data_IF_524411978866
#
_entry.id   IF_524411978866
#
_cell.length_a   1.000
_cell.length_b   1.000
_cell.length_c   1.000
_cell.angle_alpha   90.00
_cell.angle_beta   90.00
_cell.angle_gamma   90.00
#
_symmetry.space_group_name_H-M   'P 1'
#
loop_
_entity.id
_entity.type
_entity.pdbx_description
1 polymer ?
#
# COMPACT_ATOMS: atom_id res chain seq x y z
N UNK A 1 -47.95 -39.53 34.97
CA UNK A 1 -47.93 -38.09 34.42
C UNK A 1 -46.96 -37.53 34.41
N UNK A 2 -47.01 -36.59 33.55
CA UNK A 2 -46.41 -35.15 32.57
C UNK A 2 -45.49 -34.30 33.41
N UNK A 3 -44.05 -34.32 33.41
CA UNK A 3 -43.34 -33.47 33.67
C UNK A 3 -42.96 -32.62 32.73
N UNK A 4 -43.81 -31.07 32.23
CA UNK A 4 -43.19 -30.20 31.73
C UNK A 4 -42.02 -29.15 31.87
N UNK A 5 -41.36 -29.79 31.33
CA UNK A 5 -40.19 -28.67 31.37
C UNK A 5 -40.20 -28.07 30.45
N UNK A 6 -39.99 -26.35 31.88
CA UNK A 6 -39.91 -25.15 31.57
C UNK A 6 -38.81 -24.56 30.01
N UNK A 7 -39.94 -24.13 29.42
CA UNK A 7 -39.81 -23.14 28.50
C UNK A 7 -38.69 -21.76 29.06
N UNK A 8 -37.58 -21.74 28.80
CA UNK A 8 -36.50 -20.76 29.08
C UNK A 8 -36.47 -19.70 27.66
N UNK A 9 -37.52 -18.57 28.08
CA UNK A 9 -37.58 -17.13 27.47
C UNK A 9 -36.18 -16.12 28.09
N UNK A 10 -35.50 -16.33 26.83
CA UNK A 10 -34.54 -15.04 26.94
C UNK A 10 -34.21 -14.76 26.24
N UNK A 11 -34.79 -13.64 25.24
CA UNK A 11 -34.57 -12.67 24.18
C UNK A 11 -33.18 -12.12 24.24
N UNK A 12 -32.48 -11.37 23.38
CA UNK A 12 -33.15 -11.07 22.21
C UNK A 12 -32.75 -10.78 21.14
N UNK A 13 -33.16 -10.35 19.94
CA UNK A 13 -32.96 -9.64 19.24
C UNK A 13 -32.14 -9.25 18.53
N UNK A 14 -30.95 -9.81 17.29
CA UNK A 14 -30.11 -8.97 16.95
C UNK A 14 -29.66 -9.52 15.46
N UNK A 15 -30.54 -9.07 14.74
CA UNK A 15 -30.36 -8.10 13.08
C UNK A 15 -29.60 -9.40 11.94
N UNK A 16 -30.69 -9.70 11.23
CA UNK A 16 -29.97 -9.98 9.79
C UNK A 16 -29.13 -10.41 9.20
N UNK A 17 -29.34 -11.92 9.16
CA UNK A 17 -28.83 -12.77 8.00
C UNK A 17 -30.20 -13.53 7.46
N UNK A 18 -30.23 -13.32 6.38
CA UNK A 18 -31.22 -13.74 5.25
C UNK A 18 -32.34 -15.17 5.84
N UNK A 19 -33.04 -15.02 5.75
CA UNK A 19 -33.98 -16.63 6.10
C UNK A 19 -34.13 -16.82 4.34
N UNK A 20 -33.26 -17.38 3.94
CA UNK A 20 -33.33 -18.64 2.44
C UNK A 20 -34.71 -19.10 2.75
N UNK A 21 -35.37 -19.34 1.93
CA UNK A 21 -36.62 -20.79 1.51
C UNK A 21 -34.93 -22.01 1.64
N UNK A 22 -35.79 -22.96 2.21
CA UNK A 22 -34.71 -24.28 2.51
C UNK A 22 -34.50 -24.44 1.12
N UNK A 23 -35.15 -24.54 0.09
CA UNK A 23 -35.32 -25.18 -1.41
C UNK A 23 -34.40 -24.48 -2.18
N UNK A 24 -32.92 -23.39 -1.57
CA UNK A 24 -32.10 -23.10 -2.46
C UNK A 24 -30.74 -23.23 -2.03
N UNK A 25 -30.26 -24.18 -0.87
CA UNK A 25 -29.07 -24.51 -1.12
C UNK A 25 -28.40 -25.62 -2.20
N UNK A 26 -27.75 -24.46 -2.78
CA UNK A 26 -26.84 -25.36 -3.89
C UNK A 26 -25.78 -26.31 -3.12
N UNK A 27 -26.62 -28.02 -3.30
CA UNK A 27 -25.92 -28.93 -2.92
C UNK A 27 -24.31 -28.79 -2.79
N UNK A 28 -23.56 -28.77 -2.09
CA UNK A 28 -22.13 -28.87 -2.41
C UNK A 28 -21.29 -29.72 -0.67
N UNK A 29 -21.95 -29.48 0.20
CA UNK A 29 -21.80 -31.03 0.90
C UNK A 29 -22.26 -32.37 0.76
N UNK A 30 -21.54 -33.40 0.62
CA UNK A 30 -22.29 -34.85 0.98
C UNK A 30 -22.75 -35.13 2.24
N UNK A 31 -23.89 -35.66 2.41
CA UNK A 31 -24.55 -35.90 3.69
C UNK A 31 -23.06 -36.98 4.39
N UNK A 32 -22.48 -35.99 5.60
CA UNK A 32 -21.83 -36.54 6.21
C UNK A 32 -22.24 -37.73 7.17
N UNK A 33 -21.59 -38.88 6.89
CA UNK A 33 -22.18 -40.76 7.32
C UNK A 33 -22.01 -39.75 9.42
N UNK A 34 -23.07 -40.54 10.17
CA UNK A 34 -23.33 -39.61 11.64
C UNK A 34 -21.43 -40.62 11.91
N UNK A 35 -20.63 -39.65 13.26
CA UNK A 35 -19.90 -40.44 13.65
C UNK A 35 -19.95 -41.73 14.49
N UNK A 36 -19.43 -42.52 14.09
CA UNK A 36 -19.35 -43.76 14.36
C UNK A 36 -19.50 -43.39 15.90
N UNK A 37 -20.52 -44.35 16.82
CA UNK A 37 -20.74 -44.44 18.43
C UNK A 37 -19.41 -44.35 19.05
N UNK A 38 -18.45 -45.08 19.22
CA UNK A 38 -17.12 -44.83 19.64
C UNK A 38 -16.79 -43.84 19.32
N UNK A 39 -16.90 -42.57 18.33
CA UNK A 39 -16.09 -41.58 18.10
C UNK A 39 -17.14 -40.46 18.70
N UNK A 40 -17.97 -40.57 19.21
CA UNK A 40 -18.69 -39.69 19.65
C UNK A 40 -18.08 -38.90 21.52
N UNK A 41 -17.50 -39.90 21.88
CA UNK A 41 -16.83 -39.86 23.54
C UNK A 41 -15.63 -39.33 23.43
N UNK A 42 -15.06 -38.88 21.78
CA UNK A 42 -14.08 -37.76 21.79
C UNK A 42 -14.27 -36.60 21.48
N UNK A 43 -15.78 -36.80 20.58
CA UNK A 43 -15.89 -35.17 20.44
C UNK A 43 -16.07 -34.08 21.35
N UNK A 44 -15.95 -34.08 22.69
CA UNK A 44 -16.05 -33.37 23.52
C UNK A 44 -14.99 -32.28 23.93
N UNK A 45 -13.97 -33.86 23.94
CA UNK A 45 -12.24 -33.58 23.89
C UNK A 45 -11.91 -32.67 23.12
N UNK A 46 -12.24 -33.30 21.75
CA UNK A 46 -11.85 -32.35 20.75
C UNK A 46 -12.30 -31.27 20.50
N UNK A 47 -13.65 -30.76 21.30
CA UNK A 47 -14.26 -29.80 21.15
C UNK A 47 -13.66 -28.30 21.95
N UNK A 48 -13.51 -28.63 23.11
CA UNK A 48 -12.61 -28.42 24.23
C UNK A 48 -11.11 -27.67 23.51
N UNK A 49 -10.56 -28.65 22.87
CA UNK A 49 -9.32 -28.51 22.33
C UNK A 49 -9.70 -27.27 21.49
N UNK A 50 -9.86 -27.36 20.36
CA UNK A 50 -10.45 -26.82 19.51
C UNK A 50 -10.69 -25.10 20.00
N UNK A 51 -11.94 -25.45 21.04
CA UNK A 51 -12.47 -23.89 21.81
C UNK A 51 -11.07 -23.28 22.38
N UNK A 52 -10.28 -24.09 23.35
CA UNK A 52 -8.79 -23.83 23.71
C UNK A 52 -7.38 -23.16 22.79
N UNK A 53 -7.96 -23.75 21.71
CA UNK A 53 -7.31 -22.71 20.06
C UNK A 53 -7.65 -21.66 19.66
N UNK A 54 -9.14 -21.70 19.70
CA UNK A 54 -9.71 -20.22 19.08
C UNK A 54 -9.58 -19.49 20.28
N UNK A 55 -9.55 -19.57 21.34
CA UNK A 55 -9.34 -18.94 22.58
C UNK A 55 -7.75 -18.02 22.42
N UNK A 56 -6.79 -19.41 22.18
CA UNK A 56 -5.50 -18.66 21.95
C UNK A 56 -5.44 -17.74 20.84
N UNK A 57 -6.08 -18.43 19.47
CA UNK A 57 -5.83 -17.23 18.21
C UNK A 57 -6.67 -15.93 18.67
N UNK A 58 -7.50 -16.24 19.61
CA UNK A 58 -8.46 -14.54 19.63
C UNK A 58 -7.24 -13.68 20.60
N UNK A 59 -6.99 -14.54 21.85
CA UNK A 59 -5.94 -13.98 22.63
C UNK A 59 -4.38 -13.35 22.26
N UNK A 60 -4.23 -14.05 20.72
CA UNK A 60 -3.00 -13.69 20.42
C UNK A 60 -3.12 -12.27 19.37
N UNK A 61 -4.33 -12.02 19.01
CA UNK A 61 -4.89 -10.60 18.11
C UNK A 61 -5.26 -9.74 19.26
N UNK A 62 -5.74 -9.87 20.40
CA UNK A 62 -6.04 -8.71 21.17
C UNK A 62 -4.85 -8.18 22.31
N UNK A 63 -3.63 -9.55 22.21
CA UNK A 63 -2.44 -8.40 22.37
C UNK A 63 -1.80 -7.31 21.27
N UNK A 64 -2.16 -7.62 20.15
CA UNK A 64 -1.95 -6.67 18.88
C UNK A 64 -2.78 -6.10 18.11
N UNK A 65 -4.19 -5.91 19.29
CA UNK A 65 -5.14 -5.34 17.95
C UNK A 65 -4.97 -3.97 17.76
N UNK A 66 -4.71 -2.87 18.98
CA UNK A 66 -3.90 -1.68 18.22
C UNK A 66 -3.12 -1.84 17.20
N UNK A 67 -2.17 -2.83 16.98
CA UNK A 67 -0.96 -2.35 15.94
C UNK A 67 -1.59 -2.83 14.53
N UNK A 68 -2.59 -4.12 14.87
CA UNK A 68 -3.78 -4.54 13.27
C UNK A 68 -4.18 -2.67 13.25
N UNK A 69 -4.93 -2.38 14.34
CA UNK A 69 -5.57 -1.26 13.74
C UNK A 69 -4.19 -0.26 12.75
N UNK A 70 -3.64 -0.08 13.24
CA UNK A 70 -2.44 0.95 12.93
C UNK A 70 -2.33 0.63 11.64
N UNK A 71 -1.98 -0.84 11.45
CA UNK A 71 -1.43 -1.72 10.25
C UNK A 71 -2.48 -1.35 9.27
N UNK A 72 -4.00 -1.76 9.32
CA UNK A 72 -5.00 -1.24 8.47
C UNK A 72 -5.20 0.37 8.12
N UNK A 73 -5.07 0.59 6.76
CA UNK A 73 -4.84 2.19 6.02
C UNK A 73 -5.74 2.74 6.43
N UNK A 74 -6.32 4.05 7.01
CA UNK A 74 -7.85 4.55 6.93
C UNK A 74 -8.21 4.68 5.58
N UNK A 75 -7.62 4.18 4.31
CA UNK A 75 -7.69 4.53 3.62
C UNK A 75 -7.25 3.56 2.29
N UNK A 76 -7.87 2.92 1.67
CA UNK A 76 -6.90 1.63 0.64
C UNK A 76 -6.59 2.53 -0.75
N UNK A 77 -5.26 3.29 -0.55
CA UNK A 77 -4.47 3.98 -1.63
C UNK A 77 -3.74 2.73 -2.18
N UNK A 78 -4.17 2.98 -3.82
CA UNK A 78 -2.93 2.03 -4.70
C UNK A 78 -2.14 2.55 -5.02
N UNK A 79 -0.82 2.12 -4.58
CA UNK A 79 0.63 3.00 -4.03
C UNK A 79 0.92 3.55 -5.46
N UNK A 80 0.22 3.55 -6.61
CA UNK A 80 0.60 4.24 -8.14
C UNK A 80 -1.04 5.06 -8.73
N UNK A 81 -0.81 6.21 -8.15
CA UNK A 81 -2.19 7.25 -8.57
C UNK A 81 -1.41 8.13 -9.69
N UNK A 82 -1.52 7.95 -11.31
CA UNK A 82 -1.04 8.64 -12.39
C UNK A 82 -2.06 9.94 -11.39
N UNK A 83 -1.17 11.19 -11.38
CA UNK A 83 -2.09 12.51 -11.84
C UNK A 83 -2.04 12.82 -13.10
N UNK A 84 -2.79 12.99 -13.18
CA UNK A 84 -3.47 13.75 -15.00
C UNK A 84 -2.31 15.02 -15.40
N UNK A 85 -1.48 14.79 -16.12
CA UNK A 85 -0.39 16.05 -16.47
C UNK A 85 -1.26 17.27 -16.77
N UNK A 86 -2.64 17.32 -16.68
CA UNK A 86 -3.39 18.28 -16.95
C UNK A 86 -3.58 19.75 -16.76
N UNK A 87 -3.39 20.51 -17.25
CA UNK A 87 -3.31 21.66 -16.62
C UNK A 87 -4.45 23.04 -16.49
N UNK A 88 -5.31 21.64 -15.95
CA UNK A 88 -6.67 22.38 -15.75
C UNK A 88 -6.92 23.34 -13.73
N UNK A 89 -7.85 24.01 -14.39
CA UNK A 89 -7.95 25.15 -12.80
C UNK A 89 -8.27 24.31 -11.82
N UNK A 90 -8.99 24.12 -12.45
CA UNK A 90 -9.92 23.16 -10.96
C UNK A 90 -9.36 21.07 -10.79
N UNK A 91 -8.81 21.36 -9.96
CA UNK A 91 -8.51 19.42 -9.31
C UNK A 91 -9.87 18.33 -9.56
N UNK A 92 -9.74 17.77 -10.99
CA UNK A 92 -10.81 16.86 -10.92
C UNK A 92 -10.93 16.08 -10.21
N UNK A 93 -11.82 16.16 -9.15
CA UNK A 93 -11.52 14.83 -8.16
C UNK A 93 -11.94 13.71 -8.35
N UNK A 94 -11.23 12.96 -9.08
CA UNK A 94 -11.66 11.66 -9.19
C UNK A 94 -11.87 10.82 -8.10
N UNK A 95 -13.51 10.85 -7.95
CA UNK A 95 -14.65 9.56 -7.14
C UNK A 95 -14.32 8.56 -7.59
N UNK A 96 -13.47 7.84 -7.21
CA UNK A 96 -13.04 6.07 -7.19
C UNK A 96 -14.44 5.33 -6.84
N UNK A 97 -14.32 4.49 -7.62
CA UNK A 97 -15.99 3.49 -7.23
C UNK A 97 -15.67 2.77 -6.02
N UNK A 98 -14.81 2.40 -5.40
CA UNK A 98 -14.28 2.33 -3.56
C UNK A 98 -15.07 3.61 -2.87
N UNK A 99 -15.01 5.03 -3.11
CA UNK A 99 -15.30 6.44 -2.54
C UNK A 99 -16.94 6.40 -2.92
N UNK A 100 -17.16 5.61 -3.79
CA UNK A 100 -18.76 6.05 -4.17
C UNK A 100 -19.53 4.49 -3.00
N UNK A 101 -20.35 4.81 -2.17
CA UNK A 101 -21.11 4.20 -1.52
C UNK A 101 -22.01 3.36 -2.56
N UNK A 102 -22.45 2.38 -2.57
CA UNK A 102 -23.32 1.83 -3.81
C UNK A 102 -24.41 1.62 -2.97
N UNK A 103 -25.00 2.81 -3.12
CA UNK A 103 -26.43 3.05 -2.30
C UNK A 103 -27.53 1.56 -2.82
N UNK A 104 -27.84 0.63 -1.96
CA UNK A 104 -29.16 -0.71 -2.40
C UNK A 104 -30.65 0.22 -2.88
N UNK A 105 -31.25 -0.29 -4.00
CA UNK A 105 -32.68 0.44 -4.30
C UNK A 105 -33.38 0.63 -3.01
N UNK A 106 -33.56 -0.04 -1.74
CA UNK A 106 -33.70 0.24 -0.11
C UNK A 106 -32.99 1.91 -0.36
N UNK A 107 -32.36 2.13 0.25
CA UNK A 107 -31.09 3.16 0.24
C UNK A 107 -31.65 4.53 -0.29
N UNK A 108 -31.53 4.45 -2.01
CA UNK A 108 -32.21 4.70 -2.72
C UNK A 108 -33.80 5.50 -2.94
N UNK A 109 -34.93 4.43 -2.28
CA UNK A 109 -35.90 4.34 -2.34
C UNK A 109 -36.22 5.19 -0.06
N UNK A 110 -35.13 5.72 0.51
CA UNK A 110 -35.46 5.71 1.39
C UNK A 110 -35.06 7.47 1.66
N UNK A 111 -34.16 7.70 0.37
CA UNK A 111 -34.07 8.88 0.73
C UNK A 111 -35.51 10.10 0.12
N UNK A 112 -35.22 11.27 0.86
CA UNK A 112 -37.22 12.09 0.24
C UNK A 112 -36.78 12.66 -1.01
N UNK A 113 -38.10 12.62 -2.08
CA UNK A 113 -38.27 13.15 -3.46
C UNK A 113 -37.32 13.93 -3.19
N UNK A 114 -36.48 15.39 -4.38
CA UNK A 114 -35.75 16.00 -4.39
C UNK A 114 -36.81 17.09 -3.99
N UNK A 115 -38.33 17.02 -4.92
CA UNK A 115 -39.23 17.83 -4.40
C UNK A 115 -39.84 18.44 -2.84
N UNK A 116 -39.80 17.29 -2.32
CA UNK A 116 -39.50 17.60 -0.89
C UNK A 116 -38.42 18.40 0.01
N UNK A 117 -37.57 18.02 -0.09
CA UNK A 117 -36.07 18.34 0.34
C UNK A 117 -36.09 20.05 -0.43
N UNK A 118 -36.29 20.48 -1.74
CA UNK A 118 -36.69 21.49 -2.17
C UNK A 118 -37.52 22.52 -1.27
N UNK A 119 -38.76 22.06 -1.26
CA UNK A 119 -39.74 22.41 -0.07
C UNK A 119 -39.27 23.57 0.64
N UNK A 120 -38.59 22.35 1.28
CA UNK A 120 -38.35 22.37 3.07
C UNK A 120 -37.23 23.27 3.12
N UNK A 121 -36.30 23.12 2.21
CA UNK A 121 -34.70 24.24 1.96
C UNK A 121 -35.91 26.10 1.45
N UNK A 122 -37.06 26.20 0.90
CA UNK A 122 -37.48 27.04 0.79
C UNK A 122 -37.94 27.40 2.48
N UNK A 123 -39.06 26.28 2.81
CA UNK A 123 -39.09 26.76 4.47
C UNK A 123 -37.89 27.38 5.30
N UNK A 124 -37.20 26.66 5.37
CA UNK A 124 -35.51 26.85 5.97
C UNK A 124 -34.97 28.50 5.78
N UNK A 125 -35.18 28.44 4.49
CA UNK A 125 -34.83 29.99 3.80
C UNK A 125 -35.23 31.08 4.56
N UNK A 126 -37.31 30.80 4.46
CA UNK A 126 -37.92 31.74 5.26
C UNK A 126 -37.95 31.46 6.34
N UNK A 127 -37.67 30.63 7.53
CA UNK A 127 -37.43 30.70 8.66
C UNK A 127 -36.26 31.47 9.23
N UNK A 128 -34.77 31.58 8.15
CA UNK A 128 -34.00 31.98 8.79
C UNK A 128 -32.80 31.15 8.96
N UNK A 129 -33.17 29.54 9.04
CA UNK A 129 -31.98 28.23 9.49
C UNK A 129 -31.00 28.04 8.71
N UNK A 130 -29.73 29.15 9.16
CA UNK A 130 -28.90 28.56 8.43
C UNK A 130 -28.29 27.12 8.23
N UNK A 131 -28.29 26.77 9.95
CA UNK A 131 -28.05 25.30 10.15
C UNK A 131 -28.93 23.76 9.00
N UNK A 132 -30.20 24.07 9.30
CA UNK A 132 -30.88 23.32 8.25
C UNK A 132 -31.20 23.95 6.96
N UNK A 133 -30.63 24.69 6.14
CA UNK A 133 -30.30 25.15 4.97
C UNK A 133 -28.76 24.37 4.59
N UNK A 134 -28.15 24.26 5.00
CA UNK A 134 -26.73 23.88 5.18
C UNK A 134 -27.16 22.18 4.87
N UNK A 135 -27.83 21.20 5.76
CA UNK A 135 -27.92 19.71 5.95
C UNK A 135 -29.06 19.28 4.69
N UNK A 136 -30.06 20.43 4.10
CA UNK A 136 -30.94 20.52 3.21
C UNK A 136 -30.52 20.39 1.44
N UNK A 137 -29.19 21.40 1.83
CA UNK A 137 -28.41 21.32 0.72
C UNK A 137 -27.30 20.35 0.40
N UNK A 138 -26.99 20.23 1.39
CA UNK A 138 -26.10 18.73 1.63
C UNK A 138 -26.81 17.32 0.97
N UNK A 139 -28.15 17.20 1.40
CA UNK A 139 -28.84 16.37 1.17
C UNK A 139 -29.32 16.36 -0.49
N UNK A 140 -29.77 17.67 -0.94
CA UNK A 140 -29.75 17.95 -2.02
C UNK A 140 -29.15 17.66 -3.20
N UNK A 141 -27.37 17.62 -2.51
CA UNK A 141 -26.13 17.07 -3.43
C UNK A 141 -26.37 15.92 -3.41
N UNK A 142 -26.82 14.90 -2.75
CA UNK A 142 -26.74 13.25 -2.87
C UNK A 142 -28.04 12.68 -3.86
N UNK A 143 -28.86 13.85 -4.02
CA UNK A 143 -29.74 13.12 -4.87
C UNK A 143 -29.72 12.76 -5.96
N UNK A 144 -29.87 12.30 -6.32
CA UNK A 144 -29.94 11.01 -8.28
C UNK A 144 -30.10 12.35 -8.99
N UNK A 145 -31.30 12.82 -8.95
CA UNK A 145 -31.82 14.15 -10.12
C UNK A 145 -30.93 14.97 -9.83
N UNK A 146 -30.13 15.47 -8.90
CA UNK A 146 -28.90 16.82 -9.12
C UNK A 146 -27.68 16.46 -9.98
N UNK A 147 -27.66 14.95 -9.41
CA UNK A 147 -26.04 14.31 -10.23
C UNK A 147 -26.91 14.38 -11.88
N UNK A 148 -27.54 13.83 -12.51
CA UNK A 148 -27.65 14.01 -13.66
C UNK A 148 -28.30 15.29 -14.38
N UNK A 149 -28.83 16.43 -13.72
CA UNK A 149 -28.71 18.05 -13.81
C UNK A 149 -26.90 18.68 -13.38
N UNK A 150 -26.02 17.90 -12.98
CA UNK A 150 -24.83 18.59 -12.67
C UNK A 150 -24.36 17.73 -14.15
N UNK A 151 -24.51 16.54 -14.54
CA UNK A 151 -23.68 16.23 -15.88
C UNK A 151 -23.86 16.65 -16.70
N UNK A 152 -25.59 17.22 -16.74
CA UNK A 152 -26.40 18.05 -18.20
C UNK A 152 -25.19 19.71 -17.71
N UNK A 153 -24.98 20.42 -16.52
CA UNK A 153 -24.64 21.39 -16.76
C UNK A 153 -23.18 21.45 -16.83
N UNK A 154 -22.31 20.33 -16.97
CA UNK A 154 -20.90 20.38 -16.93
C UNK A 154 -20.93 21.25 -18.94
N UNK A 155 -20.71 22.95 -18.32
CA UNK A 155 -19.82 23.52 -19.22
C UNK A 155 -18.66 23.16 -19.35
N UNK A 156 -18.34 22.92 -20.95
CA UNK A 156 -17.29 22.80 -21.57
C UNK A 156 -16.02 23.17 -20.91
N UNK A 157 -14.71 22.69 -20.18
CA UNK A 157 -13.98 22.91 -19.82
C UNK A 157 -13.55 24.65 -20.49
N UNK A 158 -13.06 25.62 -19.26
CA UNK A 158 -12.68 26.71 -20.08
C UNK A 158 -10.97 26.57 -19.67
N UNK A 159 -10.23 26.70 -21.27
CA UNK A 159 -8.99 27.12 -20.50
C UNK A 159 -8.59 28.19 -19.70
N UNK A 160 -7.96 27.72 -19.38
CA UNK A 160 -6.74 28.83 -18.09
C UNK A 160 -6.64 29.97 -19.04
N UNK A 161 -6.48 30.95 -18.33
CA UNK A 161 -6.10 32.52 -19.10
C UNK A 161 -4.52 32.37 -18.78
N UNK A 162 -3.96 32.80 -20.00
CA UNK A 162 -2.59 32.66 -19.65
C UNK A 162 -2.15 33.66 -18.93
N UNK A 163 -1.02 33.25 -18.02
CA UNK A 163 -0.87 34.14 -16.70
C UNK A 163 0.05 35.52 -17.96
N UNK A 164 -0.54 36.78 -17.25
CA UNK A 164 0.14 37.73 -17.55
C UNK A 164 1.69 37.75 -16.76
N UNK A 165 2.22 38.60 -18.19
CA UNK A 165 4.18 38.99 -16.85
C UNK A 165 3.86 39.68 -15.76
N UNK A 166 4.35 39.15 -14.60
CA UNK A 166 3.77 40.22 -13.90
C UNK A 166 4.65 41.72 -13.89
N UNK A 167 4.06 42.56 -13.22
CA UNK A 167 4.50 43.99 -13.46
C UNK A 167 5.77 44.12 -12.53
N UNK A 168 6.47 45.43 -12.84
CA UNK A 168 8.05 45.42 -12.15
C UNK A 168 7.46 45.44 -10.12
N UNK A 169 6.52 45.93 -10.71
CA UNK A 169 5.87 46.31 -8.64
C UNK A 169 5.73 44.62 -8.22
N UNK A 170 4.91 43.88 -9.16
CA UNK A 170 4.89 42.35 -8.92
C UNK A 170 6.22 42.33 -8.33
N UNK A 171 7.25 42.38 -9.22
CA UNK A 171 8.70 41.42 -8.87
C UNK A 171 9.01 42.06 -7.87
N UNK A 172 9.15 42.94 -7.81
CA UNK A 172 10.20 43.82 -6.38
C UNK A 172 9.17 43.30 -5.28
N UNK A 173 7.61 42.96 -4.93
CA UNK A 173 6.81 42.40 -3.85
C UNK A 173 7.79 40.88 -3.30
N UNK A 174 7.67 40.38 -5.21
CA UNK A 174 8.13 39.08 -4.85
C UNK A 174 9.38 38.89 -4.56
N UNK A 175 10.34 40.08 -4.57
CA UNK A 175 12.05 39.40 -4.24
C UNK A 175 12.02 40.17 -2.87
N UNK A 176 11.36 41.27 -2.49
CA UNK A 176 11.11 41.43 -0.59
C UNK A 176 10.81 40.00 -0.43
N UNK A 177 9.11 39.21 -1.15
CA UNK A 177 8.70 37.72 -0.07
C UNK A 177 9.90 36.73 0.22
N UNK A 178 10.82 36.99 -1.40
CA UNK A 178 11.50 35.46 -1.15
C UNK A 178 12.73 35.82 -0.29
N UNK A 179 13.24 37.52 0.05
CA UNK A 179 14.17 37.69 1.40
C UNK A 179 13.56 37.22 2.48
N UNK A 180 12.66 37.29 2.61
CA UNK A 180 11.58 36.87 4.05
C UNK A 180 11.80 35.61 4.69
N UNK A 181 11.63 34.79 3.35
CA UNK A 181 11.87 33.32 2.70
C UNK A 181 13.19 32.70 3.25
N UNK A 182 14.50 33.57 3.19
CA UNK A 182 15.37 33.04 2.50
C UNK A 182 16.75 33.34 4.44
N UNK A 183 15.69 34.03 4.93
CA UNK A 183 16.21 34.32 6.39
C UNK A 183 16.19 32.97 6.78
N UNK A 184 16.97 32.04 7.83
CA UNK A 184 17.21 31.33 8.47
C UNK A 184 15.81 30.81 9.62
N UNK A 185 15.10 30.01 9.19
CA UNK A 185 14.51 29.66 10.41
C UNK A 185 14.59 29.52 11.74
N UNK A 186 14.47 30.73 12.32
CA UNK A 186 15.02 30.84 14.17
C UNK A 186 14.09 29.73 14.89
N UNK A 187 14.94 28.54 14.93
CA UNK A 187 13.76 27.27 15.52
C UNK A 187 13.47 27.38 17.16
N UNK A 188 12.10 27.89 17.87
CA UNK A 188 11.89 28.07 18.67
C UNK A 188 12.42 27.31 19.83
N UNK A 189 13.23 27.79 20.42
CA UNK A 189 13.91 26.87 22.47
C UNK A 189 12.57 26.42 22.55
N UNK A 190 12.47 25.16 22.60
CA UNK A 190 11.21 24.83 24.15
C UNK A 190 11.49 25.51 25.29
N UNK A 191 10.44 25.49 25.48
CA UNK A 191 10.65 25.98 27.28
C UNK A 191 11.40 24.11 27.94
N UNK A 192 12.07 25.55 29.00
CA UNK A 192 13.15 24.41 29.87
C UNK A 192 11.89 23.48 30.58
N UNK A 193 12.00 22.27 30.42
CA UNK A 193 11.06 21.88 31.52
C UNK A 193 11.11 21.76 32.76
N UNK A 194 10.32 22.33 33.16
CA UNK A 194 10.09 23.01 34.81
C UNK A 194 10.07 21.27 35.70
N UNK A 195 11.36 20.67 35.64
CA UNK A 195 11.69 19.15 36.33
C UNK A 195 11.60 20.10 38.03
N UNK A 196 10.83 19.35 38.56
CA UNK A 196 10.65 19.59 40.18
C UNK A 196 12.19 18.42 40.49
N UNK A 197 12.96 19.34 41.28
CA UNK A 197 14.06 18.88 41.70
C UNK A 197 13.82 17.97 43.07
N UNK A 198 14.58 16.85 42.94
CA UNK A 198 14.44 15.81 44.24
C UNK A 198 13.69 14.66 44.46
N UNK A 199 12.37 14.38 43.33
CA UNK A 199 11.03 13.30 44.01
C UNK A 199 11.87 12.26 43.00
N UNK A 200 12.67 11.93 43.23
CA UNK A 200 12.76 10.52 43.18
C UNK A 200 12.36 9.27 43.91
N UNK A 201 11.62 8.59 43.15
CA UNK A 201 10.44 7.30 44.05
C UNK A 201 11.65 6.57 44.60
N UNK A 202 11.94 6.42 46.06
CA UNK A 202 12.46 5.82 46.60
C UNK A 202 12.16 3.71 46.15
N UNK A 203 10.74 3.40 45.92
CA UNK A 203 10.45 2.06 45.74
C UNK A 203 10.60 2.03 44.58
N UNK A 204 9.95 3.05 43.44
CA UNK A 204 10.79 2.84 42.16
C UNK A 204 12.12 2.23 41.81
N UNK A 205 13.08 3.32 42.38
CA UNK A 205 14.41 2.95 42.77
C UNK A 205 15.32 1.47 43.10
N UNK A 206 14.24 0.74 43.74
CA UNK A 206 14.23 -0.12 44.69
C UNK A 206 14.10 -1.40 43.83
N UNK A 207 12.74 -1.17 43.07
CA UNK A 207 12.27 -2.20 42.01
C UNK A 207 13.46 -2.51 40.68
N UNK A 208 14.13 -1.29 40.44
CA UNK A 208 14.80 -1.13 39.32
C UNK A 208 16.74 -1.81 39.55
N UNK A 209 16.66 -1.52 41.21
CA UNK A 209 17.96 -2.46 41.63
C UNK A 209 17.80 -3.60 41.68
N UNK A 210 16.54 -4.03 42.01
CA UNK A 210 16.41 -5.98 41.76
C UNK A 210 17.06 -6.68 40.35
N UNK A 211 18.07 -7.46 40.43
CA UNK A 211 18.46 -8.15 39.30
C UNK A 211 17.29 -8.81 38.99
N UNK A 212 17.05 -8.68 37.46
CA UNK A 212 15.87 -9.58 36.63
C UNK A 212 16.20 -11.00 37.37
N UNK A 213 15.10 -12.29 37.54
CA UNK A 213 15.38 -13.34 37.36
C UNK A 213 15.06 -13.71 35.98
N UNK A 214 16.85 -13.96 35.85
CA UNK A 214 16.26 -14.60 34.74
C UNK A 214 15.97 -16.22 34.17
N UNK A 215 15.11 -16.49 34.06
CA UNK A 215 14.55 -18.12 34.15
C UNK A 215 15.15 -18.36 32.81
N UNK A 216 15.82 -19.41 32.83
CA UNK A 216 16.65 -20.39 32.20
C UNK A 216 15.58 -21.16 31.46
N UNK A 217 15.28 -20.68 30.24
CA UNK A 217 14.18 -21.54 28.87
C UNK A 217 15.06 -22.59 28.62
N UNK A 218 14.88 -24.16 29.48
CA UNK A 218 15.22 -25.04 29.33
C UNK A 218 15.19 -25.83 27.63
N UNK A 219 15.34 -25.39 26.97
CA UNK A 219 14.86 -25.85 25.23
C UNK A 219 14.95 -27.41 25.35
N UNK A 220 13.36 -27.81 25.88
CA UNK A 220 13.19 -28.95 25.60
C UNK A 220 14.17 -29.85 24.30
N UNK A 221 14.98 -31.21 24.56
CA UNK A 221 15.63 -32.07 23.80
C UNK A 221 14.78 -32.34 22.58
N UNK A 222 15.29 -32.02 21.37
CA UNK A 222 13.89 -32.39 20.15
C UNK A 222 14.30 -33.81 19.91
N UNK A 223 12.72 -34.36 20.28
CA UNK A 223 12.23 -36.06 20.11
C UNK A 223 11.24 -36.02 18.82
N UNK A 224 11.45 -37.19 17.87
CA UNK A 224 10.68 -36.86 16.73
C UNK A 224 9.22 -37.93 17.59
N UNK A 225 8.38 -37.23 16.54
CA UNK A 225 7.12 -37.50 17.43
C UNK A 225 6.91 -39.05 17.03
N UNK A 226 5.79 -39.64 17.21
CA UNK A 226 5.46 -41.36 16.54
C UNK A 226 4.67 -40.62 15.30
N UNK A 227 4.24 -40.07 14.98
CA UNK A 227 3.53 -38.92 13.92
C UNK A 227 4.50 -38.72 12.48
N UNK A 228 5.62 -38.40 13.46
CA UNK A 228 6.57 -38.22 12.15
C UNK A 228 7.73 -39.21 11.77
N UNK A 229 7.42 -40.51 13.01
CA UNK A 229 8.20 -41.43 12.35
C UNK A 229 7.29 -42.33 10.93
N UNK A 230 5.99 -42.28 10.98
CA UNK A 230 4.95 -42.98 10.26
C UNK A 230 4.62 -41.95 9.22
N UNK A 231 5.00 -40.93 9.15
CA UNK A 231 5.00 -39.67 8.21
C UNK A 231 4.95 -39.74 6.34
N UNK A 232 3.99 -40.32 5.86
CA UNK A 232 3.95 -40.64 4.31
C UNK A 232 3.69 -39.24 3.72
N UNK A 233 4.84 -38.94 3.13
CA UNK A 233 4.66 -37.46 2.32
C UNK A 233 3.48 -37.57 1.30
N UNK A 234 2.90 -36.74 1.11
CA UNK A 234 1.53 -36.29 0.53
C UNK A 234 2.61 -36.12 -1.02
N UNK A 235 1.44 -36.76 -2.44
CA UNK A 235 2.08 -36.82 -3.82
C UNK A 235 2.33 -35.04 -4.32
N UNK A 236 1.78 -34.05 -3.85
CA UNK A 236 1.88 -32.78 -3.94
C UNK A 236 3.55 -32.44 -3.30
N UNK A 237 3.95 -33.22 -2.14
CA UNK A 237 5.19 -33.06 -1.60
C UNK A 237 6.30 -33.48 -2.19
N UNK A 238 5.82 -35.11 -2.80
CA UNK A 238 7.23 -35.10 -3.74
C UNK A 238 6.91 -34.54 -4.80
N UNK A 239 6.20 -33.68 -5.36
CA UNK A 239 5.88 -33.18 -7.03
C UNK A 239 6.74 -31.81 -6.06
N UNK A 240 6.84 -31.34 -5.53
CA UNK A 240 7.87 -29.85 -5.24
C UNK A 240 9.04 -30.22 -4.71
N UNK A 241 9.37 -31.81 -4.03
CA UNK A 241 10.80 -32.02 -3.70
C UNK A 241 11.46 -32.16 -4.85
N UNK A 242 10.85 -32.84 -6.07
CA UNK A 242 11.69 -32.63 -7.55
C UNK A 242 12.24 -31.64 -7.96
N UNK A 243 13.74 -31.67 -8.24
CA UNK A 243 14.38 -30.76 -8.70
C UNK A 243 13.30 -29.80 -9.86
N UNK A 244 13.65 -28.68 -9.79
CA UNK A 244 13.12 -27.77 -11.33
C UNK A 244 13.94 -27.45 -12.23
N UNK A 245 13.69 -28.98 -13.19
CA UNK A 245 14.50 -28.86 -14.07
C UNK A 245 14.15 -27.54 -15.19
N UNK A 246 14.99 -26.40 -15.04
CA UNK A 246 14.46 -25.33 -15.60
C UNK A 246 15.72 -25.41 -17.38
N UNK A 247 15.12 -25.18 -18.66
CA UNK A 247 15.84 -25.05 -19.42
C UNK A 247 17.20 -23.85 -19.39
N UNK A 248 18.55 -24.22 -19.41
CA UNK A 248 19.59 -23.87 -19.30
C UNK A 248 19.77 -22.75 -19.99
N UNK A 249 19.39 -21.90 -20.36
CA UNK A 249 19.73 -20.67 -21.79
C UNK A 249 20.99 -20.27 -21.40
N UNK A 250 21.85 -20.22 -20.24
CA UNK A 250 22.61 -19.22 -20.22
C UNK A 250 23.80 -20.51 -19.07
N UNK A 251 24.12 -21.83 -19.16
CA UNK A 251 25.35 -23.18 -18.54
C UNK A 251 25.68 -22.99 -19.80
N UNK A 252 26.58 -22.87 -20.30
CA UNK A 252 27.49 -23.27 -20.92
C UNK A 252 27.97 -24.78 -21.12
N UNK A 253 27.49 -25.96 -21.93
CA UNK A 253 26.64 -26.88 -21.70
C UNK A 253 28.28 -28.02 -21.49
N UNK A 254 29.89 -27.40 -21.89
CA UNK A 254 30.67 -27.40 -20.76
C UNK A 254 31.32 -26.48 -19.98
N UNK A 255 31.38 -27.23 -18.26
CA UNK A 255 31.39 -26.13 -17.34
C UNK A 255 33.17 -26.39 -17.25
N UNK A 256 33.53 -27.58 -17.83
CA UNK A 256 34.93 -28.21 -17.59
C UNK A 256 35.85 -27.41 -18.91
N UNK A 257 35.36 -26.64 -19.97
CA UNK A 257 35.83 -25.96 -21.19
C UNK A 257 36.60 -24.63 -20.39
N UNK A 258 37.65 -25.00 -19.92
CA UNK A 258 38.45 -22.91 -19.79
C UNK A 258 38.81 -22.49 -20.91
N UNK A 259 39.15 -21.50 -21.35
CA UNK A 259 39.15 -21.11 -22.15
C UNK A 259 41.11 -21.28 -22.61
N UNK A 260 41.99 -21.25 -23.29
CA UNK A 260 43.45 -22.00 -23.46
C UNK A 260 43.97 -20.55 -22.73
N UNK A 261 43.49 -19.16 -23.43
CA UNK A 261 43.93 -18.37 -22.86
C UNK A 261 43.94 -17.79 -21.60
N UNK A 262 42.81 -18.25 -20.91
CA UNK A 262 42.03 -18.02 -19.67
C UNK A 262 43.23 -19.38 -18.27
N UNK A 263 43.95 -20.28 -19.17
CA UNK A 263 44.63 -21.00 -19.01
C UNK A 263 46.71 -20.22 -18.60
N UNK A 264 46.83 -19.35 -20.07
CA UNK A 264 47.41 -18.83 -20.15
C UNK A 264 48.15 -17.79 -19.57
N UNK A 265 47.05 -16.83 -19.12
CA UNK A 265 46.96 -15.42 -18.87
C UNK A 265 47.91 -15.07 -17.50
N UNK A 266 48.47 -14.31 -17.40
CA UNK A 266 49.67 -13.85 -16.53
C UNK A 266 48.83 -12.78 -16.18
N UNK A 267 48.82 -12.40 -14.68
CA UNK A 267 48.56 -11.19 -13.84
C UNK A 267 48.94 -10.01 -14.47
N UNK A 268 48.46 -8.85 -14.45
CA UNK A 268 49.29 -7.60 -14.76
C UNK A 268 49.73 -7.38 -13.30
N UNK A 269 50.86 -6.61 -13.22
CA UNK A 269 51.34 -6.02 -12.01
C UNK A 269 50.27 -5.15 -11.26
N UNK A 270 48.96 -4.55 -11.29
CA UNK A 270 48.24 -3.88 -10.76
C UNK A 270 47.40 -4.90 -10.18
N UNK A 271 47.14 -5.78 -10.89
CA UNK A 271 46.41 -7.48 -10.54
C UNK A 271 46.61 -8.20 -9.53
N UNK A 272 48.11 -8.22 -9.54
CA UNK A 272 48.80 -8.80 -8.10
C UNK A 272 48.91 -7.80 -6.85
N UNK A 273 49.20 -6.65 -7.12
CA UNK A 273 49.16 -5.59 -6.04
C UNK A 273 48.10 -5.19 -5.39
N UNK A 274 46.71 -5.60 -5.81
CA UNK A 274 45.18 -5.55 -5.71
C UNK A 274 44.72 -7.04 -5.13
N UNK A 275 45.53 -8.06 -5.40
CA UNK A 275 45.24 -9.59 -4.91
C UNK A 275 46.07 -9.64 -3.81
N UNK A 276 47.44 -8.81 -3.30
CA UNK A 276 47.75 -9.04 -1.83
C UNK A 276 47.12 -8.29 -1.02
N UNK A 277 46.83 -9.07 0.27
CA UNK A 277 46.09 -8.87 1.14
C UNK A 277 46.90 -7.45 1.49
N UNK A 278 45.33 -6.30 2.34
CA UNK A 278 46.25 -5.44 2.50
C UNK A 278 46.78 -5.87 4.05
N UNK A 279 48.26 -5.73 3.94
CA UNK A 279 49.24 -5.83 5.12
C UNK A 279 48.55 -5.39 6.46
N UNK A 280 47.88 -4.12 6.18
CA UNK A 280 47.66 -3.45 7.20
C UNK A 280 46.10 -3.03 7.03
N UNK A 281 45.52 -4.15 8.37
CA UNK A 281 44.00 -3.98 8.48
C UNK A 281 43.87 -2.86 9.33
N UNK A 282 43.85 -1.97 8.45
CA UNK A 282 42.94 -0.36 9.19
C UNK A 282 41.71 -0.46 8.99
N UNK A 283 40.96 -1.95 8.92
CA UNK A 283 39.75 -1.42 9.03
C UNK A 283 38.78 -1.70 10.44
N UNK A 284 40.02 -1.42 11.13
CA UNK A 284 39.72 -1.11 12.91
C UNK A 284 40.27 -0.10 13.32
N UNK A 285 40.40 1.09 12.30
CA UNK A 285 40.46 2.77 12.69
C UNK A 285 39.43 2.97 12.29
N UNK A 286 38.11 2.70 13.42
CA UNK A 286 37.01 3.29 12.98
C UNK A 286 36.82 5.13 13.45
N UNK A 287 38.12 5.79 12.97
CA UNK A 287 38.32 7.55 13.12
C UNK A 287 38.69 7.30 11.99
N UNK A 288 39.42 7.43 10.69
CA UNK A 288 39.57 7.76 9.61
C UNK A 288 38.87 8.37 8.57
N UNK A 289 37.57 8.07 8.78
CA UNK A 289 36.55 8.69 7.87
C UNK A 289 35.43 9.50 8.52
N UNK A 290 36.08 10.01 9.92
CA UNK A 290 35.57 11.37 10.71
C UNK A 290 36.64 12.34 9.80
N UNK A 291 36.40 12.94 8.89
CA UNK A 291 37.59 13.90 8.20
C UNK A 291 37.05 15.11 9.10
N UNK A 292 38.18 15.89 9.96
CA UNK A 292 37.97 16.64 10.78
C UNK A 292 37.46 17.54 10.56
N UNK A 293 37.22 18.07 9.08
CA UNK A 293 36.18 18.65 8.73
C UNK A 293 35.10 18.06 8.24
N UNK A 294 33.69 17.67 7.99
CA UNK A 294 33.39 16.98 6.77
C UNK A 294 32.73 17.87 5.31
N UNK A 295 33.31 19.24 5.58
CA UNK A 295 32.80 20.63 4.70
C UNK A 295 33.80 20.41 4.34
N UNK A 296 35.51 19.82 4.12
CA UNK A 296 36.64 20.10 3.83
C UNK A 296 37.03 19.85 2.66
N UNK A 297 37.08 20.21 1.68
CA UNK A 297 36.92 19.76 0.19
C UNK A 297 38.73 19.11 0.10
N UNK A 298 38.92 17.99 -0.05
CA UNK A 298 40.46 17.57 -0.22
C UNK A 298 41.56 18.13 -1.31
N UNK A 299 42.75 19.16 -0.58
CA UNK A 299 43.32 19.81 -1.52
C UNK A 299 43.41 19.06 -2.99
N UNK A 300 43.73 17.67 -2.76
CA UNK A 300 43.85 17.48 -4.40
C UNK A 300 42.81 17.22 -5.42
N UNK A 301 41.29 17.31 -4.91
CA UNK A 301 40.16 17.89 -5.37
C UNK A 301 40.46 19.42 -6.29
N UNK A 302 40.92 20.06 -5.12
CA UNK A 302 40.84 20.95 -5.89
C UNK A 302 41.71 21.44 -7.09
N UNK A 303 42.48 20.72 -6.98
CA UNK A 303 43.99 20.59 -7.76
C UNK A 303 43.71 19.93 -9.03
N UNK A 304 42.50 18.45 -8.90
CA UNK A 304 41.99 18.20 -10.24
C UNK A 304 42.14 18.84 -11.27
N UNK A 305 42.76 18.20 -12.33
CA UNK A 305 41.71 18.61 -13.82
C UNK A 305 41.25 17.21 -14.40
N UNK A 306 40.00 17.84 -14.81
CA UNK A 306 38.87 16.63 -15.76
C UNK A 306 40.32 16.23 -17.07
N UNK A 307 40.33 14.71 -16.87
CA UNK A 307 40.73 14.04 -18.41
C UNK A 307 39.72 14.54 -19.10
N UNK A 308 40.41 14.29 -20.45
CA UNK A 308 39.62 14.03 -22.02
C UNK A 308 38.47 13.40 -21.68
N UNK A 309 38.40 12.16 -21.32
CA UNK A 309 37.21 11.69 -21.45
C UNK A 309 35.73 11.99 -20.59
N UNK A 310 36.38 12.91 -19.46
CA UNK A 310 35.27 13.44 -18.70
C UNK A 310 34.80 14.76 -19.13
N UNK A 311 35.48 15.30 -20.41
CA UNK A 311 35.13 16.65 -20.90
C UNK A 311 34.41 15.73 -22.26
N UNK A 312 34.67 14.83 -22.61
CA UNK A 312 33.69 14.47 -23.87
C UNK A 312 32.54 13.86 -23.29
N UNK A 313 32.31 13.31 -22.05
CA UNK A 313 30.85 12.81 -21.44
C UNK A 313 30.46 13.86 -21.07
N UNK A 314 30.74 15.36 -20.78
CA UNK A 314 30.19 16.44 -20.07
C UNK A 314 29.94 17.15 -21.27
N UNK A 315 30.35 17.10 -22.78
CA UNK A 315 29.68 17.53 -23.72
C UNK A 315 27.92 17.33 -23.76
N UNK A 316 27.05 18.23 -23.98
CA UNK A 316 26.36 17.58 -24.40
C UNK A 316 25.46 17.16 -25.50
N UNK A 317 24.98 15.54 -25.32
CA UNK A 317 24.77 14.60 -26.48
C UNK A 317 23.28 15.51 -27.15
N UNK A 318 23.56 15.81 -28.59
CA UNK A 318 22.31 16.48 -29.22
C UNK A 318 21.44 15.30 -29.45
N UNK A 319 20.43 15.09 -29.12
CA UNK A 319 19.59 13.93 -29.45
C UNK A 319 18.60 14.33 -29.81
N UNK A 320 18.82 13.94 -31.57
CA UNK A 320 17.80 13.86 -32.99
C UNK A 320 16.25 13.55 -31.88
N UNK A 321 15.21 14.30 -31.71
CA UNK A 321 13.78 13.58 -31.40
C UNK A 321 13.28 13.15 -32.99
N UNK A 322 13.44 11.59 -32.92
CA UNK A 322 12.90 11.01 -34.02
C UNK A 322 11.68 9.86 -33.50
N UNK A 323 11.04 10.26 -32.40
CA UNK A 323 10.08 9.93 -31.71
C UNK A 323 8.92 11.20 -32.06
N UNK A 324 9.16 12.32 -32.42
CA UNK A 324 8.13 13.60 -32.48
C UNK A 324 8.10 13.61 -33.96
N UNK A 325 7.04 12.97 -34.89
CA UNK A 325 6.52 13.54 -36.33
C UNK A 325 6.42 14.58 -36.31
N UNK A 326 6.60 15.19 -37.49
CA UNK A 326 6.65 16.74 -37.72
C UNK A 326 5.15 17.15 -37.93
N UNK A 327 4.49 16.38 -38.02
CA UNK A 327 3.08 16.41 -38.42
C UNK A 327 2.20 15.31 -37.26
N UNK A 328 1.30 15.87 -35.99
CA UNK A 328 1.20 14.82 -35.12
C UNK A 328 -0.45 14.57 -35.83
N UNK A 329 -1.09 14.80 -36.77
CA UNK A 329 -1.92 14.62 -36.98
C UNK A 329 -1.82 13.76 -38.57
N UNK A 330 -0.60 13.73 -39.09
CA UNK A 330 -0.49 12.65 -40.00
C UNK A 330 -0.99 11.53 -40.20
N UNK A 331 -2.35 10.79 -40.28
CA UNK A 331 -2.41 9.41 -40.28
C UNK A 331 -1.23 8.57 -41.12
N UNK A 332 -0.67 7.90 -40.91
CA UNK A 332 -0.09 6.66 -41.79
C UNK A 332 -0.73 6.20 -42.81
N UNK A 333 -0.12 5.87 -43.74
CA UNK A 333 -0.86 5.58 -45.07
C UNK A 333 -1.12 3.62 -45.12
N UNK A 334 -0.38 3.29 -44.50
CA UNK A 334 -0.97 1.85 -43.85
C UNK A 334 -2.32 1.78 -42.99
N UNK A 335 -2.20 2.85 -42.40
CA UNK A 335 -3.77 2.82 -41.45
C UNK A 335 -4.77 3.26 -41.97
N UNK A 336 -4.89 4.17 -43.28
CA UNK A 336 -5.87 4.14 -43.94
C UNK A 336 -6.05 3.28 -45.32
N UNK A 337 -5.72 2.11 -45.38
CA UNK A 337 -5.39 0.92 -46.06
C UNK A 337 -6.01 0.03 -45.03
N UNK A 338 -6.15 -0.14 -44.11
CA UNK A 338 -6.40 -0.98 -43.06
C UNK A 338 -7.62 -1.25 -42.92
N UNK A 339 -8.12 -2.40 -43.83
CA UNK A 339 -9.26 -2.92 -43.33
C UNK A 339 -9.26 -3.77 -41.87
N UNK A 340 -10.49 -3.57 -41.20
CA UNK A 340 -10.74 -4.04 -39.56
C UNK A 340 -10.77 -5.61 -39.90
N UNK A 341 -10.45 -6.62 -38.94
CA UNK A 341 -10.98 -8.12 -39.12
C UNK A 341 -11.76 -8.17 -38.38
N UNK A 342 -12.39 -9.83 -39.31
CA UNK A 342 -13.76 -9.97 -39.07
C UNK A 342 -14.00 -10.00 -37.91
N UNK A 343 -13.57 -10.61 -36.91
CA UNK A 343 -13.55 -10.70 -35.31
C UNK A 343 -13.88 -9.10 -34.89
N UNK A 344 -13.17 -8.35 -35.29
CA UNK A 344 -13.11 -6.88 -34.78
C UNK A 344 -15.02 -6.48 -35.18
N UNK A 345 -15.52 -6.58 -36.44
CA UNK A 345 -16.59 -5.88 -36.70
C UNK A 345 -17.25 -6.55 -36.34
N UNK A 346 -17.53 -8.45 -35.60
CA UNK A 346 -18.19 -9.16 -34.91
C UNK A 346 -18.38 -8.26 -33.42
N UNK A 347 -17.04 -7.92 -32.44
CA UNK A 347 -17.02 -7.18 -31.36
C UNK A 347 -18.17 -5.69 -31.65
N UNK A 348 -17.97 -5.55 -32.63
CA UNK A 348 -18.31 -4.03 -33.07
C UNK A 348 -19.65 -4.17 -32.74
N UNK A 349 -20.67 -5.01 -33.15
CA UNK A 349 -21.98 -4.85 -33.09
C UNK A 349 -22.26 -5.05 -31.12
N UNK A 350 -23.49 -4.46 -31.35
CA UNK A 350 -24.20 -4.08 -30.20
C UNK A 350 -24.31 -5.45 -29.46
N UNK A 351 -24.46 -6.10 -28.26
CA UNK A 351 -24.71 -7.00 -27.97
C UNK A 351 -26.64 -6.31 -27.15
N UNK A 352 -27.32 -6.72 -28.31
CA UNK A 352 -28.78 -7.08 -27.98
C UNK A 352 -29.27 -6.28 -29.05
N UNK A 353 -29.25 -6.24 -30.40
CA UNK A 353 -30.38 -6.41 -31.01
C UNK A 353 -31.63 -7.31 -31.88
#
# INVERSE_FOLDING_TARGET
MTIRRLKCDLSPELTTCLKLKDAVRPDCCRVTDPIPYDGECFVRDIGKELEQLSRRHERMFVKRRRLMEMAIPIRRTCRFVPKCACLFSKTIEMVRPCDAQSHTRTEQLALPLVRRLLNRRRSAIHSGDKIGESILNRWLRYSFLSLYSRLANVRPLTKPKKKKKKTEKALAKHDQYIEKLAQPKKVPTPPKPERKQGASDSERLKKLSTPRAFHEEVKRNWELTPEMKNYKASKRIKEISQPVTRENVHINESPEKVSPNALKYKPSARIKEMSEPLTTRDANQGLADVKENPFGIAPNALKYKPSSRIKELAEPKEFENTHIRENPFAISPAALKAKASPRLIELAKPKGG
#
